data_IF_219972719195
#
_entry.id   IF_219972719195
#
_cell.length_a   1.000
_cell.length_b   1.000
_cell.length_c   1.000
_cell.angle_alpha   90.00
_cell.angle_beta   90.00
_cell.angle_gamma   90.00
#
_symmetry.space_group_name_H-M   'P 1'
#
loop_
_entity.id
_entity.type
_entity.pdbx_description
1 polymer ?
#
# COMPACT_ATOMS: atom_id res chain seq x y z
N UNK A 1 2.82 19.23 -1.46
CA UNK A 1 3.30 18.83 0.21
C UNK A 1 3.49 17.27 0.58
N UNK A 2 4.32 17.08 1.14
CA UNK A 2 4.01 15.47 1.62
C UNK A 2 4.10 15.11 2.85
N UNK A 3 3.14 14.59 3.75
CA UNK A 3 3.74 14.22 5.30
C UNK A 3 3.77 12.78 5.48
N UNK A 4 4.71 13.08 6.91
CA UNK A 4 5.04 11.57 6.91
C UNK A 4 4.22 11.21 8.20
N UNK A 5 3.66 10.24 7.40
CA UNK A 5 2.92 9.24 7.90
C UNK A 5 3.11 7.89 9.21
N UNK A 6 2.44 8.42 10.66
CA UNK A 6 2.75 7.22 11.33
C UNK A 6 2.61 5.80 10.97
N UNK A 7 1.53 5.53 10.19
CA UNK A 7 0.93 4.20 9.72
C UNK A 7 2.22 3.44 8.67
N UNK A 8 3.27 4.10 8.21
CA UNK A 8 4.47 3.28 7.10
C UNK A 8 4.94 2.38 8.06
N UNK A 9 5.23 2.73 9.31
CA UNK A 9 6.23 1.32 9.60
C UNK A 9 5.11 0.04 9.97
N UNK A 10 4.18 0.13 10.32
CA UNK A 10 3.12 -0.79 10.71
C UNK A 10 2.73 -1.64 9.35
N UNK A 11 2.51 -0.44 8.02
CA UNK A 11 2.19 -1.23 6.92
C UNK A 11 3.22 -2.13 6.13
N UNK A 12 4.62 -1.51 6.63
CA UNK A 12 6.12 -2.06 5.90
C UNK A 12 5.99 -3.36 6.69
N UNK A 13 5.79 -3.65 8.04
CA UNK A 13 5.71 -4.83 8.85
C UNK A 13 4.64 -5.64 8.36
N UNK A 14 3.54 -5.33 8.45
CA UNK A 14 2.76 -6.20 7.84
C UNK A 14 2.64 -6.98 6.41
N UNK A 15 3.65 -6.02 6.01
CA UNK A 15 3.74 -6.70 4.26
C UNK A 15 4.67 -7.67 4.34
N UNK A 16 5.77 -8.02 5.50
CA UNK A 16 7.33 -8.56 5.33
C UNK A 16 6.44 -10.03 5.93
N UNK A 17 5.28 -9.91 6.02
CA UNK A 17 4.51 -11.36 7.38
C UNK A 17 3.07 -11.60 6.60
N UNK A 18 2.38 -10.64 5.71
CA UNK A 18 1.40 -11.43 4.97
C UNK A 18 1.08 -11.00 3.53
N UNK A 19 0.87 -12.02 2.41
CA UNK A 19 0.85 -12.38 1.59
C UNK A 19 0.41 -10.76 0.53
N UNK A 20 -1.12 -10.38 1.35
CA UNK A 20 -2.00 -9.44 1.12
C UNK A 20 -1.97 -8.26 2.35
N UNK A 21 -2.70 -7.39 1.94
CA UNK A 21 -2.88 -6.19 2.58
C UNK A 21 -4.04 -5.12 2.14
N UNK A 22 -4.78 -4.84 2.87
CA UNK A 22 -6.12 -3.74 2.52
C UNK A 22 -6.22 -2.72 3.58
N UNK A 23 -5.44 -2.07 2.94
CA UNK A 23 -5.34 -0.30 3.58
C UNK A 23 -7.33 0.96 3.01
N UNK A 24 -7.76 0.71 4.39
CA UNK A 24 -8.92 1.27 4.00
C UNK A 24 -9.24 2.57 4.75
N UNK A 25 -9.80 3.35 4.32
CA UNK A 25 -10.14 4.66 5.20
C UNK A 25 -10.68 5.60 4.51
N UNK A 26 -11.08 6.83 4.31
CA UNK A 26 -11.88 7.99 4.12
C UNK A 26 -11.09 8.30 2.63
N UNK A 27 -12.04 8.56 2.03
CA UNK A 27 -11.36 9.69 0.66
C UNK A 27 -10.41 10.22 0.29
N UNK A 28 -9.98 10.26 -0.26
CA UNK A 28 -8.68 11.92 -0.24
C UNK A 28 -7.84 11.53 0.80
N UNK A 29 -7.87 10.74 1.46
CA UNK A 29 -6.90 10.71 2.69
C UNK A 29 -5.03 10.19 2.47
N UNK A 30 -5.15 10.21 0.93
CA UNK A 30 -3.70 10.15 0.41
C UNK A 30 -3.25 8.72 0.62
N UNK A 31 -4.14 7.71 0.91
CA UNK A 31 -4.12 5.88 0.68
C UNK A 31 -2.77 5.26 -0.31
N UNK A 32 -3.85 6.22 -1.59
CA UNK A 32 -2.83 5.86 -2.72
C UNK A 32 -1.30 6.25 -2.99
N UNK A 33 -1.12 7.36 -2.70
CA UNK A 33 -0.15 8.48 -2.69
C UNK A 33 1.08 7.19 -1.36
N UNK A 34 0.32 6.87 -0.33
CA UNK A 34 1.32 6.30 0.60
C UNK A 34 2.11 4.96 -0.18
N UNK A 35 1.18 3.84 -0.54
CA UNK A 35 1.14 2.76 -0.69
C UNK A 35 2.70 3.03 -2.60
N UNK A 36 1.99 3.67 -3.22
CA UNK A 36 3.04 3.86 -4.19
C UNK A 36 4.24 4.77 -3.60
N UNK A 37 4.65 5.10 -2.70
CA UNK A 37 5.80 6.00 -2.21
C UNK A 37 6.36 4.86 -1.13
N UNK A 38 5.68 4.22 -0.74
CA UNK A 38 6.07 3.07 0.56
C UNK A 38 6.55 1.68 -0.77
N UNK A 39 5.96 1.30 -1.41
CA UNK A 39 6.15 0.28 -2.59
C UNK A 39 6.56 0.65 -3.59
N UNK A 40 7.50 1.56 -4.06
CA UNK A 40 7.90 2.04 -5.52
C UNK A 40 7.81 1.15 -6.50
N UNK A 41 8.34 0.10 -6.32
CA UNK A 41 8.50 -1.34 -7.08
C UNK A 41 7.25 -2.60 -7.69
N UNK A 42 6.26 -1.91 -6.73
CA UNK A 42 5.20 -2.93 -6.51
C UNK A 42 4.32 -2.68 -7.74
N UNK A 43 3.74 -3.52 -8.42
CA UNK A 43 2.73 -3.66 -9.43
C UNK A 43 1.47 -2.67 -8.91
N UNK A 44 1.17 -1.07 -9.22
CA UNK A 44 -0.42 -0.76 -8.79
C UNK A 44 -1.46 -0.87 -9.99
N UNK A 45 -2.05 -1.98 -9.79
CA UNK A 45 -3.37 -2.18 -9.96
C UNK A 45 -4.81 -1.03 -9.19
N UNK A 46 -5.43 -0.54 -10.35
CA UNK A 46 -6.36 -0.13 -9.84
C UNK A 46 -7.56 -0.61 -10.52
N UNK A 47 -8.81 -0.88 -9.73
CA UNK A 47 -10.04 -1.59 -10.26
C UNK A 47 -11.07 0.23 -10.41
N UNK A 48 -11.53 0.30 -11.17
CA UNK A 48 -12.04 1.70 -11.41
C UNK A 48 -13.69 2.11 -10.45
N UNK A 49 -13.72 0.90 -9.32
CA UNK A 49 -15.14 1.36 -8.34
C UNK A 49 -14.19 1.03 -7.14
N UNK A 50 -13.92 2.53 -6.53
CA UNK A 50 -13.73 2.94 -5.15
C UNK A 50 -13.31 2.42 -4.42
N UNK A 51 -12.80 0.84 -4.35
CA UNK A 51 -11.91 -0.18 -3.39
C UNK A 51 -10.56 0.14 -4.10
N UNK A 52 -9.56 0.83 -3.41
CA UNK A 52 -8.13 0.77 -3.94
C UNK A 52 -7.75 -0.56 -3.50
N UNK A 53 -7.98 -1.75 -3.48
CA UNK A 53 -6.85 -2.84 -3.39
C UNK A 53 -5.40 -2.63 -3.74
N UNK A 54 -4.61 -3.05 -2.87
CA UNK A 54 -3.53 -3.67 -3.38
C UNK A 54 -2.49 -4.51 -3.45
N UNK A 55 -2.42 -5.55 -4.29
CA UNK A 55 -1.49 -6.82 -4.22
C UNK A 55 0.03 -6.19 -4.08
N UNK A 56 0.47 -6.63 -2.53
CA UNK A 56 1.74 -6.58 -2.81
C UNK A 56 2.37 -8.03 -2.95
N UNK A 57 2.67 -8.19 -3.75
CA UNK A 57 3.58 -9.39 -4.40
C UNK A 57 4.73 -9.44 -3.81
N UNK A 58 4.68 -9.89 -2.57
CA UNK A 58 6.34 -9.96 -1.93
C UNK A 58 6.97 -11.46 -3.56
N UNK A 59 7.56 -10.87 -4.39
CA UNK A 59 8.52 -11.93 -5.24
C UNK A 59 8.95 -12.30 -4.18
N UNK A 60 9.42 -12.89 -3.21
CA UNK A 60 10.13 -13.47 -2.64
C UNK A 60 11.01 -14.59 -3.88
N UNK A 61 11.70 -14.01 -4.64
CA UNK A 61 12.29 -15.00 -5.73
C UNK A 61 14.17 -14.60 -5.08
N UNK A 62 14.55 -15.37 -4.08
CA UNK A 62 15.84 -15.91 -3.63
C UNK A 62 15.96 -15.37 -2.34
#
# INVERSE_FOLDING_TARGET
MWIERKLKKKIQQAAETRSALLLTGPRQTGKSSLLKRQFPDAAYLTFKYEVSCYLVQNINEQ
#
